data_IF_079217589013
#
_entry.id   IF_079217589013
#
_cell.length_a   1.000
_cell.length_b   1.000
_cell.length_c   1.000
_cell.angle_alpha   90.00
_cell.angle_beta   90.00
_cell.angle_gamma   90.00
#
_symmetry.space_group_name_H-M   'P 1'
#
loop_
_entity.id
_entity.type
_entity.pdbx_description
1 polymer ?
#
# COMPACT_ATOMS: atom_id res chain seq x y z
N UNK A 1 -37.15 -8.87 -13.19
CA UNK A 1 -36.30 -9.81 -11.94
C UNK A 1 -35.70 -8.57 -10.97
N UNK A 2 -37.04 -8.37 -9.78
CA UNK A 2 -35.68 -7.59 -9.10
C UNK A 2 -35.48 -8.45 -7.98
N UNK A 3 -34.03 -8.37 -7.71
CA UNK A 3 -33.40 -8.75 -7.19
C UNK A 3 -33.53 -8.33 -5.64
N UNK A 4 -34.28 -8.89 -4.60
CA UNK A 4 -34.99 -8.79 -3.36
C UNK A 4 -33.65 -8.42 -2.38
N UNK A 5 -33.63 -7.41 -1.89
CA UNK A 5 -32.50 -7.01 -0.81
C UNK A 5 -32.12 -8.07 -0.01
N UNK A 6 -31.28 -7.95 0.11
CA UNK A 6 -30.43 -9.31 1.31
C UNK A 6 -30.99 -8.53 2.64
N UNK A 7 -31.25 -9.65 3.51
CA UNK A 7 -31.28 -9.19 4.87
C UNK A 7 -30.15 -9.43 5.22
N UNK A 8 -29.12 -8.16 5.08
CA UNK A 8 -28.08 -8.25 5.84
C UNK A 8 -28.24 -8.65 7.07
N UNK A 9 -28.96 -8.67 8.26
CA UNK A 9 -28.73 -8.79 9.54
C UNK A 9 -28.33 -10.57 9.22
N UNK A 10 -29.53 -11.65 8.76
CA UNK A 10 -29.53 -12.84 8.64
C UNK A 10 -27.37 -13.40 7.80
N UNK A 11 -27.43 -12.77 6.83
CA UNK A 11 -25.74 -12.85 6.32
C UNK A 11 -25.09 -12.66 7.49
N UNK A 12 -25.01 -11.48 7.99
CA UNK A 12 -23.88 -10.99 8.88
C UNK A 12 -23.78 -12.42 9.77
N UNK A 13 -24.92 -12.91 10.60
CA UNK A 13 -25.15 -14.38 11.56
C UNK A 13 -24.10 -15.61 10.74
N UNK A 14 -24.79 -15.52 9.12
CA UNK A 14 -24.39 -17.07 8.85
C UNK A 14 -22.66 -17.01 8.63
N UNK A 15 -21.93 -15.48 8.65
CA UNK A 15 -20.72 -15.32 8.55
C UNK A 15 -20.07 -15.07 10.27
N UNK A 16 -21.13 -14.76 11.21
CA UNK A 16 -20.98 -15.34 12.55
C UNK A 16 -20.42 -16.77 12.67
N UNK A 17 -21.21 -17.85 12.13
CA UNK A 17 -21.52 -18.58 12.59
C UNK A 17 -20.20 -19.72 11.65
N UNK A 18 -20.11 -19.03 10.32
CA UNK A 18 -18.88 -19.75 9.62
C UNK A 18 -17.44 -19.49 10.14
N UNK A 19 -17.41 -18.24 10.58
CA UNK A 19 -15.83 -17.40 11.60
C UNK A 19 -16.38 -18.35 12.75
N UNK A 20 -17.12 -18.38 13.21
CA UNK A 20 -16.56 -18.83 14.85
C UNK A 20 -16.39 -20.42 14.71
N UNK A 21 -17.09 -21.01 14.04
CA UNK A 21 -16.15 -22.81 13.67
C UNK A 21 -15.25 -22.68 13.69
N UNK A 22 -14.32 -21.44 13.04
CA UNK A 22 -12.60 -21.24 12.88
C UNK A 22 -12.17 -20.63 13.80
N UNK A 23 -12.66 -20.83 15.04
CA UNK A 23 -11.85 -19.83 16.10
C UNK A 23 -11.76 -18.50 15.90
N UNK A 24 -12.31 -17.96 14.80
CA UNK A 24 -12.49 -16.62 14.72
C UNK A 24 -13.95 -15.59 15.70
N UNK A 25 -13.05 -14.44 15.62
CA UNK A 25 -14.24 -13.56 16.86
C UNK A 25 -13.98 -11.83 15.75
N UNK A 26 -15.46 -11.30 15.84
CA UNK A 26 -14.95 -10.24 15.28
C UNK A 26 -14.38 -9.16 16.04
N UNK A 27 -13.49 -8.50 15.67
CA UNK A 27 -12.51 -7.08 16.38
C UNK A 27 -12.53 -5.91 15.85
N UNK A 28 -13.45 -5.93 14.46
CA UNK A 28 -13.74 -4.57 14.23
C UNK A 28 -15.04 -4.67 13.28
N UNK A 29 -15.91 -3.66 13.16
CA UNK A 29 -17.09 -3.58 12.49
C UNK A 29 -17.05 -2.48 11.91
N UNK A 30 -16.89 -2.29 10.73
CA UNK A 30 -17.52 -0.58 10.05
C UNK A 30 -18.74 -0.87 9.17
N UNK A 31 -19.49 -0.01 9.21
CA UNK A 31 -21.12 0.18 8.49
C UNK A 31 -20.55 1.33 7.57
N UNK A 32 -21.41 1.32 6.08
CA UNK A 32 -21.53 2.44 5.45
C UNK A 32 -22.64 2.41 4.78
N UNK A 33 -22.53 3.57 4.02
CA UNK A 33 -23.59 3.39 2.74
C UNK A 33 -23.07 3.86 1.52
N UNK A 34 -23.20 2.47 0.29
CA UNK A 34 -22.76 2.43 -0.92
C UNK A 34 -23.00 3.80 -1.62
N UNK A 35 -22.22 4.42 -2.42
CA UNK A 35 -22.57 5.65 -3.60
C UNK A 35 -24.16 5.31 -4.19
N UNK A 36 -24.79 5.91 -4.62
CA UNK A 36 -25.48 5.92 -6.06
C UNK A 36 -26.44 4.93 -5.40
N UNK A 37 -27.19 4.65 -4.35
CA UNK A 37 -28.47 3.84 -3.88
C UNK A 37 -27.97 2.38 -3.67
N UNK A 38 -26.46 2.17 -3.61
CA UNK A 38 -25.87 0.69 -3.26
C UNK A 38 -26.53 0.16 -1.76
N UNK A 39 -26.81 0.95 -1.41
CA UNK A 39 -27.38 0.63 0.22
C UNK A 39 -26.28 0.29 1.28
N UNK A 40 -26.90 -0.13 2.46
CA UNK A 40 -25.87 -0.34 3.30
C UNK A 40 -24.89 -1.23 2.83
N UNK A 41 -23.70 -1.40 3.39
CA UNK A 41 -22.44 -1.99 3.68
C UNK A 41 -21.96 -1.98 4.67
N UNK A 42 -21.58 -3.66 5.24
CA UNK A 42 -20.62 -3.74 6.48
C UNK A 42 -19.65 -4.83 6.30
N UNK A 43 -18.38 -4.12 6.65
CA UNK A 43 -17.00 -4.56 6.92
C UNK A 43 -16.65 -4.90 8.08
N UNK A 44 -16.11 -6.39 8.29
CA UNK A 44 -16.12 -7.07 9.31
C UNK A 44 -14.46 -7.65 9.52
N UNK A 45 -13.53 -7.10 10.20
CA UNK A 45 -12.14 -7.96 10.56
C UNK A 45 -12.73 -8.80 11.79
N UNK A 46 -11.90 -10.29 11.53
CA UNK A 46 -11.95 -11.21 12.55
C UNK A 46 -10.53 -11.56 12.92
N UNK A 47 -10.30 -11.90 14.39
CA UNK A 47 -9.70 -12.25 14.84
C UNK A 47 -9.71 -13.65 15.79
N UNK A 48 -8.25 -14.43 15.94
CA UNK A 48 -8.54 -15.66 16.25
C UNK A 48 -7.02 -15.81 16.22
N UNK A 49 -6.89 -17.79 16.80
CA UNK A 49 -5.46 -18.14 16.68
C UNK A 49 -5.91 -19.86 15.59
N UNK A 50 -4.69 -20.14 14.98
CA UNK A 50 -4.85 -21.61 14.64
C UNK A 50 -4.78 -22.47 15.93
N UNK A 51 -4.60 -24.10 15.22
CA UNK A 51 -4.38 -24.77 16.19
C UNK A 51 -2.86 -25.08 16.63
N UNK A 52 -1.89 -24.28 16.21
CA UNK A 52 -0.66 -23.85 16.60
C UNK A 52 -0.60 -22.70 17.63
N UNK A 53 -1.75 -22.21 17.97
CA UNK A 53 -1.55 -20.82 18.50
C UNK A 53 -0.77 -19.96 17.90
N UNK A 54 -0.67 -19.33 16.71
CA UNK A 54 -0.74 -18.49 15.87
C UNK A 54 -1.29 -17.73 15.20
N UNK A 55 -1.26 -16.26 15.79
CA UNK A 55 -2.72 -15.61 15.54
C UNK A 55 -3.14 -15.71 13.67
N UNK A 56 -4.15 -15.92 13.67
CA UNK A 56 -4.98 -15.36 11.58
C UNK A 56 -6.28 -14.34 12.46
N UNK A 57 -6.63 -13.48 10.85
CA UNK A 57 -6.97 -12.69 10.49
C UNK A 57 -7.83 -13.01 9.67
N UNK A 58 -9.41 -12.61 9.23
CA UNK A 58 -10.22 -12.70 8.31
C UNK A 58 -10.93 -11.34 7.81
N UNK A 59 -11.04 -10.91 6.56
CA UNK A 59 -11.98 -10.03 6.25
C UNK A 59 -13.88 -10.70 5.73
N UNK A 60 -14.23 -10.13 6.15
CA UNK A 60 -16.21 -10.12 4.92
C UNK A 60 -16.06 -9.08 5.02
N UNK A 61 -16.98 -8.25 4.00
CA UNK A 61 -17.61 -7.28 3.44
C UNK A 61 -18.84 -8.18 2.95
N UNK A 62 -20.29 -7.09 3.48
CA UNK A 62 -21.55 -7.20 3.42
C UNK A 62 -22.21 -6.11 2.51
N UNK A 63 -22.68 -6.37 1.65
CA UNK A 63 -23.94 -5.32 0.80
C UNK A 63 -25.01 -5.71 1.18
N UNK A 64 -25.79 -4.64 0.56
CA UNK A 64 -27.16 -4.95 0.48
C UNK A 64 -27.80 -6.06 -0.55
N UNK A 65 -26.42 -6.25 -1.57
CA UNK A 65 -26.59 -7.40 -2.69
C UNK A 65 -26.31 -8.64 -2.67
N UNK A 66 -25.36 -8.33 -1.50
CA UNK A 66 -24.71 -10.06 -0.99
C UNK A 66 -23.39 -9.83 0.05
N UNK A 67 -22.65 -10.99 0.10
CA UNK A 67 -21.23 -11.15 0.48
C UNK A 67 -20.17 -10.43 -0.90
N UNK A 68 -19.50 -9.37 -0.73
CA UNK A 68 -18.99 -8.95 -2.05
C UNK A 68 -17.19 -8.97 -1.65
N UNK A 69 -17.18 -9.57 -0.45
CA UNK A 69 -15.37 -9.82 -0.14
C UNK A 69 -15.27 -10.97 1.11
N UNK A 70 -14.40 -11.81 0.49
CA UNK A 70 -14.16 -12.87 1.45
C UNK A 70 -12.64 -12.49 1.66
N UNK A 71 -11.91 -13.05 2.49
CA UNK A 71 -10.34 -12.72 2.72
C UNK A 71 -10.15 -13.58 4.14
N UNK A 72 -9.25 -14.79 3.96
CA UNK A 72 -8.90 -15.29 5.48
C UNK A 72 -9.67 -16.41 5.82
N UNK A 73 -9.61 -17.09 6.72
CA UNK A 73 -8.65 -16.95 7.34
C UNK A 73 -7.40 -17.52 7.20
N UNK A 74 -6.20 -17.38 6.85
CA UNK A 74 -5.27 -17.88 5.90
C UNK A 74 -4.49 -19.24 6.79
N UNK A 75 -4.52 -20.33 5.96
CA UNK A 75 -4.15 -21.59 6.34
C UNK A 75 -2.57 -21.71 6.45
N UNK A 76 -1.79 -22.68 7.26
CA UNK A 76 -1.00 -23.06 7.02
C UNK A 76 -0.50 -23.71 5.71
N UNK A 77 -0.60 -23.75 4.93
CA UNK A 77 -0.09 -23.65 3.26
C UNK A 77 -0.17 -22.90 2.65
N UNK A 78 -1.02 -21.50 3.13
CA UNK A 78 -0.70 -20.38 2.61
C UNK A 78 0.28 -19.75 2.82
N UNK A 79 1.66 -19.79 1.99
CA UNK A 79 3.12 -19.16 2.18
C UNK A 79 2.75 -17.27 1.54
N UNK A 80 1.89 -17.42 1.13
CA UNK A 80 1.69 -15.80 0.62
C UNK A 80 1.63 -14.88 1.66
N UNK A 81 2.71 -14.78 2.48
CA UNK A 81 2.66 -13.89 3.60
C UNK A 81 2.34 -12.23 2.96
N UNK A 82 2.26 -11.83 1.77
CA UNK A 82 1.43 -10.83 1.03
C UNK A 82 0.07 -10.45 0.81
N UNK A 83 -1.05 -11.60 0.81
CA UNK A 83 -2.06 -11.52 1.16
C UNK A 83 -2.41 -10.84 2.40
N UNK A 84 -3.26 -9.36 2.16
CA UNK A 84 -3.56 -8.67 3.14
C UNK A 84 -5.04 -9.73 3.59
N UNK A 85 -4.95 -9.66 5.06
CA UNK A 85 -6.30 -10.67 5.52
C UNK A 85 -7.02 -9.55 6.91
N UNK A 86 -5.79 -8.40 7.41
CA UNK A 86 -6.41 -7.80 8.79
C UNK A 86 -6.89 -6.68 7.97
N UNK A 87 -7.93 -6.13 8.54
CA UNK A 87 -9.12 -4.99 8.41
C UNK A 87 -8.47 -3.91 9.07
N UNK A 88 -8.30 -2.51 8.83
CA UNK A 88 -7.66 -1.66 9.22
C UNK A 88 -8.26 -0.45 9.26
N UNK A 89 -9.12 -0.30 10.42
CA UNK A 89 -10.36 0.90 10.94
C UNK A 89 -9.93 2.21 10.24
N UNK A 90 -8.70 2.45 10.91
CA UNK A 90 -7.92 3.98 10.62
C UNK A 90 -6.85 3.63 9.76
N UNK A 91 -6.51 3.66 8.47
CA UNK A 91 -5.25 3.44 8.17
C UNK A 91 -3.82 4.50 8.41
N UNK A 92 -4.59 5.68 8.98
CA UNK A 92 -3.98 6.60 8.73
C UNK A 92 -2.92 6.91 10.70
N UNK A 93 -3.89 6.16 11.15
CA UNK A 93 -3.71 6.45 13.11
C UNK A 93 -3.53 5.21 13.77
N UNK A 94 -3.75 3.98 13.15
CA UNK A 94 -3.72 2.71 13.61
C UNK A 94 -4.53 2.59 14.63
N UNK A 95 -4.53 1.93 15.65
CA UNK A 95 -5.22 1.92 17.34
C UNK A 95 -5.68 3.20 17.62
N UNK A 96 -5.82 4.38 17.32
CA UNK A 96 -5.75 5.36 18.23
C UNK A 96 -7.23 5.59 18.17
N UNK A 97 -7.63 6.37 19.38
CA UNK A 97 -8.68 6.96 19.61
C UNK A 97 -9.18 8.19 18.38
N UNK A 98 -10.43 8.39 17.95
CA UNK A 98 -10.98 9.22 16.68
C UNK A 98 -11.31 10.44 17.21
N UNK A 99 -11.04 11.43 16.34
CA UNK A 99 -12.16 12.78 16.46
C UNK A 99 -13.19 11.98 15.07
N UNK A 100 -14.18 13.08 15.04
CA UNK A 100 -15.02 13.68 13.55
C UNK A 100 -14.33 13.62 12.42
N UNK A 101 -12.71 14.31 12.12
CA UNK A 101 -12.50 14.08 10.93
C UNK A 101 -11.64 12.80 10.73
N UNK A 102 -10.86 12.62 11.54
CA UNK A 102 -10.64 10.91 11.81
C UNK A 102 -11.86 9.67 11.27
N UNK A 103 -12.89 10.40 11.48
CA UNK A 103 -13.90 9.20 11.23
C UNK A 103 -13.91 9.15 9.64
N UNK A 104 -13.95 10.40 9.36
CA UNK A 104 -14.36 10.39 7.57
C UNK A 104 -12.96 9.74 6.78
N UNK A 105 -11.61 9.50 7.42
CA UNK A 105 -10.81 9.42 6.52
C UNK A 105 -10.29 7.29 7.56
N UNK A 106 -11.48 7.20 7.89
CA UNK A 106 -11.56 5.86 8.27
C UNK A 106 -11.74 4.62 6.82
N UNK A 107 -11.39 3.60 7.12
CA UNK A 107 -11.53 2.32 6.03
C UNK A 107 -13.14 2.12 6.07
N UNK A 108 -13.68 2.07 4.77
CA UNK A 108 -15.21 2.16 4.29
C UNK A 108 -15.71 3.93 4.31
N UNK A 109 -14.88 4.92 4.44
CA UNK A 109 -14.80 6.12 3.14
C UNK A 109 -14.64 6.68 2.23
N UNK A 110 -14.48 7.23 1.05
CA UNK A 110 -13.76 7.74 -0.05
C UNK A 110 -12.58 8.16 0.35
N UNK A 111 -11.54 6.89 0.34
CA UNK A 111 -10.06 7.12 0.29
C UNK A 111 -9.24 7.87 -0.35
N UNK A 112 -9.84 7.44 -1.59
CA UNK A 112 -8.86 8.19 -2.59
C UNK A 112 -9.63 9.06 -3.96
N UNK A 113 -10.69 9.67 -3.53
CA UNK A 113 -11.39 10.98 -4.17
C UNK A 113 -12.46 10.08 -5.48
N UNK A 114 -12.34 8.74 -5.89
CA UNK A 114 -12.89 8.22 -6.67
C UNK A 114 -14.45 7.99 -6.91
N UNK A 115 -14.78 8.35 -5.38
CA UNK A 115 -16.49 8.51 -5.05
C UNK A 115 -17.15 7.04 -4.51
N UNK A 116 -15.78 6.21 -5.08
CA UNK A 116 -16.29 4.58 -4.14
C UNK A 116 -16.07 4.61 -2.68
N UNK A 117 -16.70 3.57 -1.91
CA UNK A 117 -16.08 3.29 -0.77
C UNK A 117 -15.43 2.55 -0.47
N UNK A 118 -14.06 2.33 0.29
CA UNK A 118 -12.55 2.13 0.16
C UNK A 118 -12.17 1.06 1.37
N UNK A 119 -12.26 0.04 1.43
CA UNK A 119 -11.19 -1.07 2.68
C UNK A 119 -10.04 -0.60 2.81
N UNK A 120 -9.16 -0.20 4.04
CA UNK A 120 -7.50 -1.04 3.77
C UNK A 120 -7.17 -2.24 4.66
N UNK A 121 -6.50 -2.66 4.20
CA UNK A 121 -6.26 -4.26 4.41
C UNK A 121 -4.90 -3.89 4.63
N UNK A 122 -4.14 -5.12 5.79
CA UNK A 122 -3.01 -5.52 6.15
C UNK A 122 -2.98 -6.67 5.89
N UNK A 123 -1.56 -6.84 5.58
CA UNK A 123 -0.93 -8.52 5.30
C UNK A 123 0.11 -9.00 6.55
N UNK A 124 0.32 -10.08 7.22
CA UNK A 124 1.40 -10.26 8.40
C UNK A 124 2.35 -9.84 8.08
N UNK A 125 2.86 -9.25 6.94
CA UNK A 125 4.45 -8.58 6.37
C UNK A 125 4.06 -6.88 6.68
N UNK A 126 2.69 -6.85 7.26
CA UNK A 126 2.40 -4.85 6.96
C UNK A 126 1.91 -4.61 5.85
N UNK A 127 2.30 -5.30 5.01
CA UNK A 127 1.78 -4.58 3.47
C UNK A 127 0.28 -4.05 3.43
N UNK A 128 0.31 -3.32 2.54
CA UNK A 128 -1.12 -2.64 2.50
C UNK A 128 -1.81 -2.88 1.37
N UNK A 129 -2.83 -3.14 1.01
CA UNK A 129 -4.09 -3.38 0.42
C UNK A 129 -5.24 -2.23 0.15
N UNK A 130 -5.69 -1.25 -1.06
CA UNK A 130 -7.32 -0.80 -0.84
C UNK A 130 -7.62 -1.44 -1.92
N UNK A 131 -9.12 -1.91 -0.96
CA UNK A 131 -9.97 -1.81 -2.11
C UNK A 131 -11.09 -1.26 -2.54
N UNK A 132 -11.37 -1.25 -3.70
CA UNK A 132 -12.90 0.01 -3.84
C UNK A 132 -13.93 -1.38 -3.65
N UNK A 133 -15.27 -0.99 -2.96
CA UNK A 133 -16.17 -2.02 -2.34
C UNK A 133 -17.39 -0.55 -3.74
N UNK A 134 -18.12 -2.13 -4.07
CA UNK A 134 -19.17 -2.22 -4.63
C UNK A 134 -20.62 -2.80 -4.54
N UNK A 135 -21.54 -2.17 -5.29
CA UNK A 135 -22.94 -3.11 -4.38
C UNK A 135 -22.92 -4.66 -4.68
N UNK A 136 -21.57 -4.97 -5.73
CA UNK A 136 -22.16 -6.54 -5.96
C UNK A 136 -20.75 -7.21 -5.86
N UNK A 137 -19.71 -6.26 -5.73
CA UNK A 137 -17.89 -6.83 -5.85
C UNK A 137 -17.00 -5.87 -4.99
N UNK A 138 -16.10 -6.21 -4.59
CA UNK A 138 -15.07 -5.44 -4.37
C UNK A 138 -13.71 -5.65 -5.39
N UNK A 139 -13.02 -4.70 -5.40
CA UNK A 139 -11.46 -5.27 -6.23
C UNK A 139 -10.78 -4.03 -5.63
N UNK A 140 -9.28 -4.92 -5.73
CA UNK A 140 -8.07 -4.44 -4.96
C UNK A 140 -7.40 -3.20 -6.49
N UNK A 141 -7.14 -2.25 -5.62
CA UNK A 141 -6.44 -1.34 -6.67
C UNK A 141 -5.10 -1.69 -6.97
N UNK A 142 -4.52 -1.51 -8.06
CA UNK A 142 -3.42 -1.72 -8.43
C UNK A 142 -2.14 -0.32 -7.45
N UNK A 143 -1.27 -1.18 -7.24
CA UNK A 143 0.04 -0.23 -6.09
C UNK A 143 1.53 -0.33 -7.22
N UNK A 144 1.64 0.50 -7.57
CA UNK A 144 2.81 0.81 -8.40
C UNK A 144 3.75 1.53 -7.96
N UNK A 145 4.35 0.94 -6.80
CA UNK A 145 5.79 1.19 -6.02
C UNK A 145 6.63 0.30 -6.44
N UNK A 146 8.30 0.43 -5.95
CA UNK A 146 9.38 -0.09 -6.05
C UNK A 146 9.77 -0.60 -4.38
N UNK A 147 9.21 0.21 -3.83
CA UNK A 147 8.85 -0.75 -2.45
C UNK A 147 7.51 -1.08 -1.53
N UNK A 148 7.72 -2.35 -1.03
CA UNK A 148 6.82 -2.35 -0.29
C UNK A 148 5.85 -1.50 0.10
N UNK A 149 4.32 -1.31 -0.11
CA UNK A 149 3.59 -0.07 1.05
C UNK A 149 3.31 -1.03 2.47
N UNK A 150 3.55 0.24 2.73
CA UNK A 150 3.43 -0.47 4.30
C UNK A 150 2.94 0.85 5.17
N UNK A 151 3.19 1.61 4.87
CA UNK A 151 2.49 3.12 5.42
C UNK A 151 1.20 3.60 4.39
N UNK A 152 0.47 3.88 5.09
CA UNK A 152 -0.79 5.25 4.83
C UNK A 152 0.02 6.57 5.54
N UNK A 153 -0.98 7.45 4.24
CA UNK A 153 -0.33 8.97 4.25
C UNK A 153 -1.31 9.39 4.52
N UNK A 154 -1.73 10.83 4.95
CA UNK A 154 -1.68 12.09 4.17
C UNK A 154 -1.11 13.09 3.96
N UNK A 155 -0.41 13.13 2.34
CA UNK A 155 0.72 13.90 2.08
C UNK A 155 0.21 15.63 1.91
N UNK A 156 -1.36 15.75 1.50
CA UNK A 156 -1.22 17.34 1.73
C UNK A 156 -3.14 17.10 2.14
N UNK A 157 -3.58 17.78 2.80
CA UNK A 157 -4.78 17.42 3.96
C UNK A 157 -6.14 17.87 2.80
N UNK A 158 -6.81 16.52 2.63
CA UNK A 158 -8.01 16.66 1.90
C UNK A 158 -7.36 15.72 0.11
N UNK A 159 -6.36 15.65 0.11
CA UNK A 159 -6.05 14.96 -1.17
C UNK A 159 -6.20 13.26 -1.38
N UNK A 160 -6.62 12.70 0.24
CA UNK A 160 -7.46 11.39 0.36
C UNK A 160 -5.77 10.74 0.62
N UNK A 161 -5.95 9.40 0.92
CA UNK A 161 -4.91 8.16 1.32
C UNK A 161 -4.33 8.13 -0.05
N UNK A 162 -2.73 8.53 0.79
CA UNK A 162 -1.47 8.14 -0.22
C UNK A 162 -0.99 6.68 0.15
N UNK A 163 0.02 6.15 -0.40
CA UNK A 163 0.25 4.94 -0.02
C UNK A 163 2.60 5.26 0.51
N UNK A 164 2.66 4.68 1.44
CA UNK A 164 4.02 4.46 1.29
C UNK A 164 4.77 3.40 1.57
N UNK A 165 6.02 3.15 0.97
CA UNK A 165 6.99 1.96 0.97
C UNK A 165 8.65 3.04 1.45
N UNK A 166 9.47 1.82 2.60
CA UNK A 166 10.70 2.52 2.72
C UNK A 166 11.19 1.52 2.56
N UNK A 167 12.78 1.49 1.61
CA UNK A 167 13.28 0.39 0.77
C UNK A 167 14.42 -0.05 2.50
N UNK A 168 14.27 -1.54 2.41
CA UNK A 168 15.03 -2.62 3.11
C UNK A 168 16.51 -1.25 3.14
N UNK A 169 17.01 -1.12 4.84
CA UNK A 169 18.04 -0.66 5.21
C UNK A 169 19.64 -1.14 4.62
N UNK A 170 20.46 -1.07 4.19
CA UNK A 170 21.65 -1.18 3.77
C UNK A 170 22.40 -2.08 5.38
N UNK A 171 22.90 -3.41 5.61
CA UNK A 171 23.35 -4.02 6.23
C UNK A 171 24.54 -2.67 7.15
N UNK A 172 24.74 -2.50 8.23
CA UNK A 172 25.61 -1.82 8.93
C UNK A 172 25.34 -0.80 8.33
N UNK A 173 24.38 -0.22 7.86
CA UNK A 173 24.18 1.55 7.44
C UNK A 173 24.48 2.34 8.54
N UNK A 174 25.57 3.22 8.24
CA UNK A 174 26.29 4.28 9.22
C UNK A 174 25.81 5.49 8.46
N UNK A 175 25.43 5.52 7.23
CA UNK A 175 24.17 7.17 6.35
C UNK A 175 22.96 7.18 7.11
N UNK A 176 22.62 6.09 7.03
CA UNK A 176 20.93 5.74 7.60
C UNK A 176 20.21 7.31 7.14
N UNK A 177 19.84 6.75 5.62
CA UNK A 177 18.78 8.10 5.24
C UNK A 177 18.07 7.45 5.04
N UNK A 178 16.61 8.80 5.46
CA UNK A 178 15.31 8.41 5.35
C UNK A 178 14.84 8.40 4.42
N UNK A 179 14.87 7.18 3.42
CA UNK A 179 14.20 7.08 2.36
C UNK A 179 12.89 6.61 2.31
N UNK A 180 11.79 7.67 1.70
CA UNK A 180 10.40 7.03 1.17
C UNK A 180 10.11 7.43 -0.04
N UNK A 181 9.27 6.38 -0.48
CA UNK A 181 8.48 6.05 -2.31
C UNK A 181 6.93 6.35 -1.51
N UNK A 182 6.29 7.17 -2.21
CA UNK A 182 4.97 7.46 -2.12
C UNK A 182 4.13 7.23 -3.72
N UNK A 183 2.99 6.86 -3.14
CA UNK A 183 2.09 6.66 -4.35
C UNK A 183 0.71 7.38 -3.88
N UNK A 184 0.39 7.95 -4.98
CA UNK A 184 -1.16 8.69 -4.42
C UNK A 184 -2.04 7.83 -5.66
N UNK A 185 -3.11 7.75 -5.48
CA UNK A 185 -4.28 7.54 -6.62
C UNK A 185 -4.50 8.29 -8.41
N UNK A 186 -3.97 7.87 -8.93
CA UNK A 186 -4.58 8.68 -10.15
C UNK A 186 -4.90 7.32 -11.03
N UNK A 187 -6.15 7.69 -11.68
CA UNK A 187 -6.41 6.70 -13.03
C UNK A 187 -6.50 5.86 -13.04
N UNK A 188 -7.06 5.39 -11.56
CA UNK A 188 -7.76 3.60 -10.47
C UNK A 188 -6.60 3.18 -10.37
N UNK A 189 -5.35 3.48 -10.14
CA UNK A 189 -4.50 2.94 -9.56
C UNK A 189 -3.57 4.13 -8.38
N UNK A 190 -2.92 3.17 -7.52
CA UNK A 190 -2.12 4.17 -6.90
C UNK A 190 -0.24 3.87 -7.37
N UNK A 191 -0.10 5.07 -7.65
CA UNK A 191 1.37 4.96 -8.37
C UNK A 191 2.27 6.36 -8.11
N UNK A 192 3.43 5.58 -7.86
CA UNK A 192 4.49 6.56 -7.48
C UNK A 192 4.82 7.80 -8.90
N UNK A 193 4.17 7.09 -9.75
CA UNK A 193 3.98 8.46 -10.83
C UNK A 193 2.49 9.23 -11.47
N UNK A 194 2.32 9.68 -10.37
CA UNK A 194 1.23 10.85 -9.86
C UNK A 194 1.67 12.08 -10.16
N UNK A 195 0.86 13.36 -10.53
CA UNK A 195 1.02 14.61 -10.02
C UNK A 195 1.32 14.88 -8.76
N UNK A 196 0.67 14.60 -7.95
CA UNK A 196 0.93 14.50 -6.73
C UNK A 196 2.06 14.13 -6.34
N UNK A 197 2.23 12.67 -6.23
CA UNK A 197 3.77 12.36 -5.85
C UNK A 197 4.70 12.53 -6.15
N UNK A 198 5.08 12.83 -7.71
CA UNK A 198 6.01 13.38 -8.21
C UNK A 198 6.25 15.44 -7.28
N UNK A 199 4.91 15.65 -7.20
CA UNK A 199 5.20 17.16 -6.60
C UNK A 199 5.69 16.94 -5.16
N UNK A 200 5.72 16.01 -4.19
CA UNK A 200 5.88 15.86 -3.07
C UNK A 200 7.05 15.13 -2.77
N UNK A 201 7.97 14.53 -4.02
CA UNK A 201 9.33 13.96 -3.64
C UNK A 201 10.30 15.72 -4.07
N UNK A 202 9.60 16.45 -5.30
CA UNK A 202 10.32 17.49 -5.67
C UNK A 202 9.99 18.43 -4.28
N UNK A 203 9.22 18.76 -3.66
CA UNK A 203 9.47 19.58 -2.50
C UNK A 203 9.98 19.12 -1.05
N UNK A 204 10.12 17.50 -1.29
CA UNK A 204 10.96 16.89 -0.18
C UNK A 204 12.38 17.20 -0.65
N UNK A 205 13.07 17.28 -2.16
CA UNK A 205 13.95 17.29 -2.94
C UNK A 205 14.75 18.72 -2.49
N UNK A 206 13.76 19.58 -2.42
CA UNK A 206 13.80 21.56 -2.24
C UNK A 206 14.43 21.38 -0.92
N UNK A 207 13.54 20.96 0.00
CA UNK A 207 13.80 21.48 1.35
C UNK A 207 15.55 20.85 1.79
N UNK A 208 15.70 19.26 1.03
CA UNK A 208 17.01 19.01 1.56
C UNK A 208 17.89 20.07 1.30
N UNK A 209 17.83 20.60 -0.40
CA UNK A 209 18.74 21.62 -0.58
C UNK A 209 18.93 23.16 0.09
N UNK A 210 17.54 23.30 0.54
CA UNK A 210 17.60 24.75 1.58
C UNK A 210 18.00 24.41 2.65
N UNK A 211 17.91 23.58 3.46
CA UNK A 211 18.31 23.04 4.46
C UNK A 211 20.11 23.46 5.16
N UNK A 212 20.23 22.92 3.86
CA UNK A 212 22.01 22.77 3.15
C UNK A 212 22.39 24.57 2.93
N UNK A 213 21.96 25.42 2.68
CA UNK A 213 22.74 26.82 3.03
C UNK A 213 22.16 27.90 3.85
N UNK A 214 21.21 26.99 5.03
CA UNK A 214 21.17 28.12 6.29
C UNK A 214 22.10 28.43 7.07
N UNK A 215 22.33 29.69 7.18
CA UNK A 215 23.75 29.95 7.92
C UNK A 215 23.07 29.85 9.22
N UNK A 216 23.69 28.77 10.03
CA UNK A 216 23.84 28.31 10.92
C UNK A 216 24.49 29.35 12.37
N UNK A 217 24.19 29.74 13.56
CA UNK A 217 24.88 30.69 13.67
C UNK A 217 26.30 30.45 14.10
N UNK A 218 26.75 29.39 14.27
CA UNK A 218 28.03 28.86 14.26
C UNK A 218 28.44 28.12 12.94
N UNK A 219 29.68 28.13 12.12
CA UNK A 219 30.04 27.47 11.01
C UNK A 219 30.33 26.42 11.41
N UNK A 220 30.39 25.81 11.93
CA UNK A 220 30.85 23.70 11.68
C UNK A 220 30.21 23.57 10.20
N UNK A 221 31.36 22.91 9.27
CA UNK A 221 30.35 22.39 7.93
C UNK A 221 30.22 20.82 8.62
N UNK A 222 28.51 20.66 8.30
CA UNK A 222 28.42 19.47 8.26
C UNK A 222 29.34 18.18 8.53
N UNK A 223 28.98 17.02 9.19
CA UNK A 223 30.10 16.09 9.06
C UNK A 223 29.82 15.27 8.34
N UNK A 224 30.40 14.55 7.54
CA UNK A 224 30.82 14.23 6.02
C UNK A 224 29.11 12.50 5.96
N UNK A 225 28.88 12.03 7.19
CA UNK A 225 27.71 11.21 7.41
C UNK A 225 26.70 12.01 6.91
N UNK A 226 26.63 13.07 7.48
CA UNK A 226 25.32 14.04 7.28
C UNK A 226 25.58 14.53 6.33
N UNK A 227 26.23 15.03 5.52
CA UNK A 227 26.38 15.56 4.00
C UNK A 227 26.11 13.95 3.06
N UNK A 228 26.66 13.08 3.30
CA UNK A 228 26.28 12.14 2.35
C UNK A 228 25.03 11.07 2.47
N UNK A 229 24.34 11.32 3.53
CA UNK A 229 23.13 10.93 4.23
C UNK A 229 22.30 12.15 3.01
N UNK A 230 22.34 13.06 3.35
CA UNK A 230 21.53 14.18 2.92
C UNK A 230 21.67 14.20 1.33
N UNK A 231 22.84 14.12 0.42
CA UNK A 231 22.94 13.62 -0.86
C UNK A 231 22.27 12.63 -1.76
N UNK A 232 21.96 11.81 -0.19
CA UNK A 232 21.30 10.25 -1.42
C UNK A 232 20.05 10.47 -1.11
N UNK A 233 19.24 11.07 0.09
CA UNK A 233 17.79 11.30 0.09
C UNK A 233 17.73 12.64 -0.96
N UNK A 234 18.43 13.48 -1.27
CA UNK A 234 18.04 14.27 -2.36
C UNK A 234 18.04 13.96 -3.85
N UNK A 235 18.86 12.83 -4.06
CA UNK A 235 19.19 12.20 -5.05
C UNK A 235 18.26 10.78 -5.52
N UNK A 236 17.53 10.21 -4.51
CA UNK A 236 16.40 9.65 -4.27
C UNK A 236 15.09 10.23 -4.64
N UNK A 237 14.74 11.56 -3.84
CA UNK A 237 13.42 12.42 -4.14
C UNK A 237 13.81 12.98 -5.49
N UNK A 238 14.92 13.28 -5.63
CA UNK A 238 15.13 14.13 -7.18
C UNK A 238 14.69 12.72 -8.30
N UNK A 239 15.07 11.95 -8.17
CA UNK A 239 14.44 10.54 -9.26
C UNK A 239 13.17 10.39 -8.91
N UNK A 240 12.88 10.20 -8.20
CA UNK A 240 11.08 9.85 -7.70
C UNK A 240 10.17 11.53 -8.74
N UNK A 241 10.69 13.13 -7.93
CA UNK A 241 10.31 13.83 -8.86
C UNK A 241 10.35 13.87 -10.46
N UNK A 242 10.29 12.81 -11.12
CA UNK A 242 11.07 12.56 -12.74
C UNK A 242 12.49 13.22 -13.29
N UNK A 243 12.99 13.60 -12.84
CA UNK A 243 14.00 13.86 -13.07
C UNK A 243 15.15 13.25 -13.78
N UNK A 244 15.77 13.00 -14.68
CA UNK A 244 16.39 12.25 -15.57
C UNK A 244 17.47 11.39 -15.05
N UNK A 245 17.70 9.90 -14.85
CA UNK A 245 17.99 9.35 -14.17
C UNK A 245 19.66 9.81 -14.15
N UNK A 246 20.11 9.88 -15.41
CA UNK A 246 21.54 10.30 -15.40
C UNK A 246 21.87 11.25 -15.05
N UNK A 247 21.47 12.20 -15.00
CA UNK A 247 21.53 13.48 -14.32
C UNK A 247 21.63 13.72 -12.87
N UNK A 248 20.72 12.98 -12.25
CA UNK A 248 20.70 12.62 -10.47
C UNK A 248 22.17 11.76 -10.11
N UNK A 249 22.13 10.83 -11.20
CA UNK A 249 23.94 9.96 -10.61
C UNK A 249 24.48 10.32 -10.97
N UNK A 250 25.10 11.49 -12.12
CA UNK A 250 26.03 12.16 -12.15
C UNK A 250 26.09 13.30 -11.14
N UNK A 251 25.10 14.12 -10.65
CA UNK A 251 25.45 15.00 -9.28
C UNK A 251 25.88 14.08 -8.13
N UNK A 252 25.42 12.85 -7.88
CA UNK A 252 25.49 12.12 -6.22
C UNK A 252 27.19 11.44 -7.02
N UNK A 253 28.00 11.26 -8.08
CA UNK A 253 28.83 11.26 -8.59
C UNK A 253 29.83 12.17 -8.08
N UNK A 254 29.14 13.05 -7.89
CA UNK A 254 30.31 14.35 -7.66
C UNK A 254 30.56 14.53 -6.02
N UNK A 255 30.23 13.83 -5.31
CA UNK A 255 29.79 13.65 -3.69
C UNK A 255 31.65 13.13 -3.57
N UNK A 256 32.19 13.86 -2.16
CA UNK A 256 33.69 13.43 -1.73
C UNK A 256 33.24 12.36 -0.83
N UNK A 257 33.94 11.60 -0.49
CA UNK A 257 33.02 9.82 -0.31
C UNK A 257 34.84 9.88 0.57
N UNK A 258 34.75 9.58 2.03
CA UNK A 258 36.03 8.88 2.43
C UNK A 258 35.79 7.07 2.41
N UNK A 259 36.53 6.53 2.22
CA UNK A 259 36.52 5.14 2.59
C UNK A 259 36.12 4.61 3.39
N UNK A 260 35.74 4.89 4.26
CA UNK A 260 35.13 4.51 5.63
C UNK A 260 33.94 4.34 5.01
N UNK A 261 33.14 5.37 3.94
CA UNK A 261 31.60 5.23 3.58
C UNK A 261 31.22 4.80 2.65
N UNK A 262 32.57 4.83 1.80
CA UNK A 262 32.34 4.30 0.33
C UNK A 262 31.74 3.14 0.19
N UNK A 263 31.66 1.66 0.90
CA UNK A 263 30.73 0.73 0.60
C UNK A 263 29.39 1.09 0.40
N UNK A 264 28.96 1.65 1.49
CA UNK A 264 27.41 2.05 1.94
C UNK A 264 27.04 2.95 1.11
N UNK A 265 27.97 3.90 0.95
CA UNK A 265 27.55 5.13 -0.41
C UNK A 265 27.20 4.37 -1.47
N UNK A 266 28.30 3.53 -2.54
CA UNK A 266 27.97 2.46 -3.50
C UNK A 266 26.71 2.13 -3.65
N UNK A 267 26.68 1.22 -1.93
CA UNK A 267 25.37 0.14 -2.34
C UNK A 267 24.32 0.94 -2.76
N UNK A 268 24.18 2.34 -1.69
CA UNK A 268 22.83 3.44 -1.94
C UNK A 268 22.91 4.26 -3.74
N UNK A 269 23.78 4.39 -4.04
CA UNK A 269 23.74 4.93 -5.33
C UNK A 269 23.41 3.62 -6.61
N UNK A 270 24.09 2.09 -6.21
CA UNK A 270 23.48 0.94 -7.20
C UNK A 270 22.11 1.05 -6.75
N UNK A 271 21.09 0.95 -6.00
CA UNK A 271 20.09 1.11 -5.56
C UNK A 271 19.47 2.10 -6.12
N UNK A 272 19.40 3.52 -6.23
CA UNK A 272 19.29 4.23 -7.06
C UNK A 272 19.51 4.35 -8.56
N UNK A 273 20.36 3.70 -9.15
CA UNK A 273 20.42 3.07 -10.74
C UNK A 273 19.49 2.44 -10.98
N UNK A 274 19.08 1.61 -10.22
CA UNK A 274 17.65 0.24 -10.32
C UNK A 274 16.23 0.44 -10.42
N UNK A 275 16.06 1.55 -9.52
CA UNK A 275 14.88 2.39 -9.62
C UNK A 275 14.57 2.33 -11.03
N UNK A 276 12.81 1.86 -11.24
CA UNK A 276 12.11 2.75 -12.28
C UNK A 276 12.83 1.27 -14.06
N UNK A 277 13.85 0.63 -13.71
CA UNK A 277 14.05 -0.07 -14.52
C UNK A 277 13.25 -1.59 -14.58
N UNK A 278 11.85 -1.71 -13.75
CA UNK A 278 11.04 -2.56 -13.88
C UNK A 278 10.05 -2.74 -14.92
N UNK A 279 10.08 -1.92 -16.49
CA UNK A 279 9.52 -2.31 -17.29
C UNK A 279 9.37 -3.32 -18.35
N UNK A 280 8.85 -4.47 -18.91
CA UNK A 280 8.50 -5.51 -19.40
C UNK A 280 9.43 -6.31 -19.06
N UNK A 281 8.42 -7.21 -18.38
CA UNK A 281 8.44 -8.90 -18.76
C UNK A 281 7.13 -9.11 -17.97
N UNK A 282 6.01 -8.90 -18.63
CA UNK A 282 4.24 -9.44 -18.51
C UNK A 282 4.85 -11.02 -19.12
N UNK A 283 4.79 -11.89 -17.81
CA UNK A 283 4.99 -12.95 -18.92
C UNK A 283 3.57 -13.34 -19.40
N UNK A 284 3.92 -13.51 -20.68
CA UNK A 284 2.91 -14.15 -21.30
C UNK A 284 2.13 -15.47 -21.14
N UNK A 285 1.06 -15.64 -20.38
CA UNK A 285 0.78 -16.90 -19.83
C UNK A 285 0.13 -17.80 -21.22
N UNK A 286 1.15 -18.33 -22.09
CA UNK A 286 0.72 -19.37 -23.02
C UNK A 286 -1.10 -20.18 -22.09
N UNK A 287 -1.96 -19.26 -23.11
CA UNK A 287 -3.45 -20.36 -23.10
C UNK A 287 -2.90 -21.93 -23.44
N UNK A 288 -3.16 -22.79 -23.39
CA UNK A 288 -3.31 -24.00 -23.54
C UNK A 288 -4.17 -24.18 -24.84
N UNK A 289 -3.70 -24.36 -25.93
CA UNK A 289 -4.82 -24.41 -26.89
C UNK A 289 -5.31 -26.26 -26.48
N UNK A 290 -6.54 -25.94 -26.30
CA UNK A 290 -7.70 -27.30 -26.14
C UNK A 290 -7.32 -27.89 -27.36
N UNK A 291 -7.03 -29.01 -27.32
CA UNK A 291 -7.05 -30.44 -28.13
C UNK A 291 -8.08 -31.22 -28.66
N UNK A 292 -9.02 -31.25 -29.60
CA UNK A 292 -10.01 -31.62 -30.25
C UNK A 292 -10.85 -32.42 -29.34
N UNK A 293 -11.83 -32.20 -29.73
CA UNK A 293 -13.40 -33.23 -29.02
C UNK A 293 -13.61 -34.14 -30.25
N UNK A 294 -13.22 -35.23 -30.84
CA UNK A 294 -13.87 -36.09 -31.63
C UNK A 294 -15.16 -36.07 -31.42
N UNK A 295 -16.08 -36.39 -32.26
CA UNK A 295 -17.33 -36.61 -32.08
C UNK A 295 -17.56 -37.90 -32.57
N UNK A 296 -18.42 -39.11 -31.93
CA UNK A 296 -18.73 -40.24 -31.89
C UNK A 296 -20.25 -40.71 -32.65
N UNK A 297 -20.10 -40.87 -33.50
CA UNK A 297 -21.00 -40.85 -34.96
C UNK A 297 -22.82 -41.70 -34.05
N UNK A 298 -23.58 -41.34 -34.87
CA UNK A 298 -24.70 -42.55 -35.17
C UNK A 298 -24.45 -43.43 -35.25
N UNK A 299 -24.82 -44.48 -34.34
CA UNK A 299 -25.92 -46.06 -34.73
C UNK A 299 -27.00 -46.56 -33.75
#
# INVERSE_FOLDING_TARGET
MLIQASDLGAQLQIIDQETAARGLTVVTELRGNLPRGGGEVVARGYRGVDRLGRPITAVRVVSSRGLVLTLGPRSLRDLDHFRATELLAHPLLGDVPLDDDDIQRASLGDLNGDGSLDVVLRSEAGTLEVWSLRAFSATPYPIELTTLPTLALDIEPGSGLSLGGRPQPVETDQLQPDLLEIATFESGRYTGQSAAARAYHARRARELTTESRSPSTEPTAPDETTRLRRAIERAWYTLLAGRPRTEVLTALDKERVSSEHEGVFAAYRTRIARMGSRSAKTTTEKTPTGQGAETPARR
#
